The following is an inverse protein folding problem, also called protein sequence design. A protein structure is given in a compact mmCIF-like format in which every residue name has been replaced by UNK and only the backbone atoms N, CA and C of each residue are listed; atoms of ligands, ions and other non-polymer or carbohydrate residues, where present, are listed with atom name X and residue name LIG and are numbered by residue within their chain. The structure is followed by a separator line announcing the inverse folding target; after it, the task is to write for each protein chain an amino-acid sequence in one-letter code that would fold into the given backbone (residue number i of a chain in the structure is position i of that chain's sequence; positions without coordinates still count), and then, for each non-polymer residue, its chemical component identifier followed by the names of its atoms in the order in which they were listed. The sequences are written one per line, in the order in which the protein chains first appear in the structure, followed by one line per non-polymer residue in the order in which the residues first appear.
data_IF_215717989080
#
_entry.id   IF_215717989080
#
_cell.length_a   1.000
_cell.length_b   1.000
_cell.length_c   1.000
_cell.angle_alpha   90.00
_cell.angle_beta   90.00
_cell.angle_gamma   90.00
#
_symmetry.space_group_name_H-M   'P 1'
#
loop_
_entity.id
_entity.type
_entity.pdbx_description
1 polymer ?
#
# COMPACT_ATOMS: atom_id res chain seq x y z
N UNK A 1 -21.00 -8.67 1.25
CA UNK A 1 -20.32 -7.44 0.62
C UNK A 1 -19.73 -6.55 2.01
N UNK A 2 -20.22 -6.08 2.86
CA UNK A 2 -20.25 -5.55 4.31
C UNK A 2 -19.20 -6.18 4.94
N UNK A 3 -19.11 -7.50 5.13
CA UNK A 3 -18.27 -8.20 5.99
C UNK A 3 -16.62 -7.95 4.98
N UNK A 4 -16.71 -7.93 3.48
CA UNK A 4 -15.07 -7.99 2.63
C UNK A 4 -14.86 -6.46 2.73
N UNK A 5 -15.85 -5.48 2.65
CA UNK A 5 -15.41 -4.44 3.01
C UNK A 5 -14.99 -3.80 4.11
N UNK A 6 -15.52 -4.81 5.63
CA UNK A 6 -14.68 -4.28 7.03
C UNK A 6 -13.77 -5.04 7.27
N UNK A 7 -12.89 -6.16 6.42
CA UNK A 7 -11.91 -7.23 6.77
C UNK A 7 -10.70 -5.97 6.36
N UNK A 8 -11.11 -5.50 5.09
CA UNK A 8 -9.88 -5.02 4.06
C UNK A 8 -9.65 -3.17 4.55
N UNK A 9 -10.58 -2.58 5.44
CA UNK A 9 -9.95 -1.43 5.48
C UNK A 9 -8.82 -1.08 6.10
N UNK A 10 -8.17 -2.12 7.45
CA UNK A 10 -7.25 -1.98 8.09
C UNK A 10 -5.96 -2.26 6.96
N UNK A 11 -6.11 -2.64 6.08
CA UNK A 11 -5.36 -3.07 4.81
C UNK A 11 -4.85 -1.74 3.51
N UNK A 12 -6.13 -0.90 3.82
CA UNK A 12 -6.03 -0.01 2.78
C UNK A 12 -5.63 1.56 3.28
N UNK A 13 -6.15 1.43 5.22
CA UNK A 13 -5.53 2.16 5.65
C UNK A 13 -3.92 1.86 5.89
N UNK A 14 -3.41 0.93 6.04
CA UNK A 14 -1.86 0.56 6.77
C UNK A 14 -1.11 1.03 5.04
N UNK A 15 -1.75 0.64 3.49
CA UNK A 15 -0.93 1.07 2.38
C UNK A 15 -1.26 2.73 1.98
N UNK A 16 -2.39 3.60 2.42
CA UNK A 16 -2.43 4.73 2.83
C UNK A 16 -1.53 5.73 3.24
N UNK A 17 -0.65 5.10 4.44
CA UNK A 17 -0.02 5.56 5.55
C UNK A 17 1.63 5.10 5.13
N UNK A 18 1.74 4.76 3.87
CA UNK A 18 2.96 4.41 3.04
C UNK A 18 3.54 5.82 2.83
N UNK A 19 4.67 6.30 3.02
CA UNK A 19 5.60 7.27 3.23
C UNK A 19 6.29 7.43 2.09
N UNK A 20 6.81 6.71 1.45
CA UNK A 20 7.31 6.59 0.25
C UNK A 20 6.33 7.14 -1.08
N UNK A 21 5.35 6.70 -1.29
CA UNK A 21 4.42 7.54 -1.94
C UNK A 21 4.10 8.91 -1.99
N UNK A 22 3.85 9.24 -0.38
CA UNK A 22 3.33 10.50 -0.08
C UNK A 22 4.50 11.87 -0.49
N UNK A 23 5.75 11.51 0.05
CA UNK A 23 6.87 12.05 -0.44
C UNK A 23 7.38 12.45 -1.75
N UNK A 24 7.08 10.95 -2.43
CA UNK A 24 7.27 10.84 -3.86
C UNK A 24 6.04 12.05 -4.40
N UNK A 25 4.83 12.00 -4.22
CA UNK A 25 3.95 12.85 -4.97
C UNK A 25 4.35 14.49 -4.31
N UNK A 26 4.62 14.56 -3.38
CA UNK A 26 5.09 16.11 -2.93
C UNK A 26 6.12 16.48 -3.24
N UNK A 27 7.23 16.03 -3.59
CA UNK A 27 8.28 16.29 -4.57
C UNK A 27 8.13 16.64 -6.21
N UNK A 28 7.16 15.64 -6.84
CA UNK A 28 6.31 16.13 -7.91
C UNK A 28 5.57 16.96 -7.54
N UNK A 29 5.34 17.28 -6.58
CA UNK A 29 4.21 19.19 -6.56
C UNK A 29 4.79 19.82 -6.39
N UNK A 30 6.33 19.89 -6.25
CA UNK A 30 7.65 20.54 -6.17
C UNK A 30 8.37 20.97 -7.41
N UNK A 31 8.43 20.88 -8.40
CA UNK A 31 8.57 20.23 -10.03
C UNK A 31 7.74 21.47 -10.73
N UNK A 32 8.30 21.82 -11.65
CA UNK A 32 7.55 23.08 -12.90
C UNK A 32 6.44 22.37 -13.39
N UNK A 33 6.74 20.87 -13.76
CA UNK A 33 5.11 20.10 -13.86
C UNK A 33 4.74 19.30 -12.72
N UNK A 34 4.18 20.00 -11.96
CA UNK A 34 3.35 19.97 -10.60
C UNK A 34 2.21 19.49 -10.65
N UNK A 35 1.38 20.25 -11.50
CA UNK A 35 -0.52 20.12 -12.10
C UNK A 35 -0.33 18.56 -12.96
N UNK A 36 0.63 18.11 -13.92
CA UNK A 36 0.17 16.83 -14.49
C UNK A 36 1.00 15.58 -13.82
N UNK A 37 2.53 15.84 -12.79
CA UNK A 37 3.18 14.77 -12.74
C UNK A 37 2.31 14.07 -10.92
N UNK A 38 2.02 15.41 -10.25
CA UNK A 38 1.51 14.71 -9.28
C UNK A 38 0.01 13.92 -8.91
N UNK A 39 -1.02 14.34 -9.88
CA UNK A 39 -1.88 14.07 -10.19
C UNK A 39 -1.79 11.95 -11.20
N UNK A 40 -0.91 12.27 -11.93
CA UNK A 40 -0.40 11.33 -12.84
C UNK A 40 0.52 9.79 -11.76
N UNK A 41 1.30 10.34 -10.82
CA UNK A 41 1.97 9.42 -9.75
C UNK A 41 0.74 8.90 -9.58
N UNK A 42 -0.27 9.63 -8.83
CA UNK A 42 -1.35 9.02 -7.80
C UNK A 42 -2.30 8.15 -8.78
N UNK A 43 -2.32 8.31 -9.63
CA UNK A 43 -3.39 7.61 -10.80
C UNK A 43 -2.52 5.88 -11.08
N UNK A 44 -1.24 6.44 -11.46
CA UNK A 44 -0.37 5.59 -11.08
C UNK A 44 -0.14 4.49 -10.19
N UNK A 45 -0.37 5.24 -8.56
CA UNK A 45 -0.16 4.32 -7.62
C UNK A 45 -1.88 3.55 -7.55
N UNK A 46 -2.44 4.46 -7.94
CA UNK A 46 -4.28 3.23 -7.87
C UNK A 46 -4.63 2.49 -8.40
N UNK A 47 -3.33 2.36 -9.83
CA UNK A 47 -3.71 1.37 -10.96
C UNK A 47 -2.86 0.30 -10.11
N UNK A 48 -1.79 0.28 -9.85
CA UNK A 48 -0.81 -0.78 -9.13
C UNK A 48 -1.84 -1.19 -8.30
N UNK A 49 -1.83 -0.91 -7.58
CA UNK A 49 -3.06 -1.31 -6.34
C UNK A 49 -4.16 -2.25 -7.40
N UNK A 50 -4.61 -1.79 -7.77
CA UNK A 50 -5.72 -2.28 -8.79
C UNK A 50 -5.55 -3.75 -9.66
N UNK A 51 -4.09 -3.60 -9.77
CA UNK A 51 -3.58 -4.44 -10.58
C UNK A 51 -3.04 -5.65 -10.10
N UNK A 52 -2.70 -5.78 -9.12
CA UNK A 52 -2.16 -6.54 -7.83
C UNK A 52 -3.54 -7.00 -7.32
N UNK A 53 -4.46 -6.47 -6.85
CA UNK A 53 -5.16 -7.00 -6.37
C UNK A 53 -6.23 -7.77 -7.41
N UNK A 54 -6.28 -7.56 -8.84
CA UNK A 54 -6.67 -8.09 -9.56
C UNK A 54 -6.86 -9.36 -9.89
N UNK A 55 -5.11 -9.46 -10.14
CA UNK A 55 -4.52 -10.46 -10.26
C UNK A 55 -4.57 -11.92 -9.33
N UNK A 56 -4.46 -11.47 -8.24
CA UNK A 56 -4.90 -12.24 -6.54
C UNK A 56 -6.03 -12.43 -6.78
N UNK A 57 -7.28 -11.96 -6.64
CA UNK A 57 -8.79 -12.22 -7.39
C UNK A 57 -9.29 -12.97 -8.53
N UNK A 58 -8.30 -13.06 -9.75
CA UNK A 58 -8.44 -13.48 -10.89
C UNK A 58 -7.55 -15.06 -10.62
N UNK A 59 -6.83 -14.92 -10.35
CA UNK A 59 -5.69 -16.45 -9.25
C UNK A 59 -6.71 -17.18 -8.51
N UNK A 60 -6.94 -16.61 -7.42
CA UNK A 60 -8.18 -17.27 -6.06
C UNK A 60 -9.11 -17.88 -7.21
N UNK A 61 -9.81 -17.02 -7.59
CA UNK A 61 -11.28 -17.81 -8.47
C UNK A 61 -11.09 -18.19 -9.49
N UNK A 62 -10.06 -18.85 -9.64
CA UNK A 62 -9.75 -19.89 -10.20
C UNK A 62 -9.66 -21.11 -9.68
N UNK A 63 -8.98 -21.14 -8.50
CA UNK A 63 -8.86 -22.21 -7.45
C UNK A 63 -10.37 -22.26 -6.46
N UNK A 64 -11.48 -22.81 -6.99
CA UNK A 64 -12.75 -22.99 -6.49
C UNK A 64 -13.05 -23.18 -4.77
N UNK A 65 -13.56 -22.72 -4.09
CA UNK A 65 -13.92 -23.70 -2.93
C UNK A 65 -13.55 -24.76 -2.62
N UNK A 66 -13.03 -24.75 -1.31
CA UNK A 66 -12.98 -26.53 -1.03
C UNK A 66 -14.21 -27.18 -0.43
N UNK A 67 -14.70 -27.98 -1.11
CA UNK A 67 -15.86 -29.22 -0.78
C UNK A 67 -16.35 -29.08 0.62
N UNK A 68 -16.02 -28.52 1.34
CA UNK A 68 -16.05 -28.72 3.23
C UNK A 68 -16.22 -27.40 3.90
N UNK A 69 -16.23 -26.13 3.01
CA UNK A 69 -16.09 -24.72 3.50
C UNK A 69 -14.95 -24.17 4.12
N UNK A 70 -14.24 -24.79 4.41
CA UNK A 70 -12.91 -24.09 5.12
C UNK A 70 -12.09 -23.72 3.63
N UNK A 71 -11.07 -22.73 4.43
CA UNK A 71 -10.29 -22.37 3.61
C UNK A 71 -9.00 -23.42 3.16
N UNK A 72 -9.07 -23.33 1.59
CA UNK A 72 -8.09 -24.57 1.38
C UNK A 72 -6.76 -24.37 1.95
N UNK A 73 -6.22 -25.52 2.24
CA UNK A 73 -4.59 -25.33 3.05
C UNK A 73 -3.69 -24.52 2.15
N UNK A 74 -3.50 -24.17 1.04
CA UNK A 74 -2.70 -23.85 0.42
C UNK A 74 -2.92 -22.32 0.57
N UNK A 75 -3.93 -21.62 1.15
CA UNK A 75 -4.56 -19.99 1.29
C UNK A 75 -3.95 -19.79 3.09
N UNK A 76 -4.57 -20.73 3.79
CA UNK A 76 -3.63 -20.70 5.04
C UNK A 76 -1.88 -21.20 5.13
N UNK A 77 -1.33 -21.65 4.06
CA UNK A 77 -0.01 -21.66 4.17
C UNK A 77 0.59 -20.04 3.56
N UNK A 78 -0.49 -19.67 2.36
CA UNK A 78 0.19 -18.33 1.93
C UNK A 78 -0.51 -17.12 2.99
N UNK A 79 -1.44 -16.99 4.01
CA UNK A 79 -1.21 -16.11 4.62
C UNK A 79 -0.42 -16.87 6.00
N UNK A 80 0.80 -17.30 6.42
CA UNK A 80 1.67 -17.71 7.00
C UNK A 80 2.77 -17.10 6.22
N UNK A 81 3.06 -17.38 4.93
CA UNK A 81 4.21 -17.34 4.24
C UNK A 81 4.73 -15.82 3.93
N UNK A 82 3.11 -14.93 3.97
CA UNK A 82 2.69 -13.50 3.67
C UNK A 82 3.28 -13.13 5.23
N UNK A 83 2.74 -13.35 6.43
CA UNK A 83 2.92 -13.01 7.60
C UNK A 83 4.21 -13.02 8.01
N UNK A 84 4.97 -14.30 7.93
CA UNK A 84 6.68 -13.73 8.24
C UNK A 84 7.25 -13.36 7.22
N UNK A 85 7.11 -12.77 5.54
CA UNK A 85 7.65 -12.29 5.22
C UNK A 85 7.53 -10.52 5.53
N UNK A 86 6.17 -10.55 6.15
CA UNK A 86 5.76 -9.17 6.85
C UNK A 86 6.73 -8.80 8.40
N UNK A 87 6.76 -9.58 8.91
CA UNK A 87 7.49 -10.03 9.97
C UNK A 87 8.82 -9.86 9.69
N UNK A 88 9.66 -10.41 8.64
CA UNK A 88 11.08 -9.94 8.16
C UNK A 88 10.99 -8.76 7.80
N UNK A 89 9.80 -8.03 7.42
CA UNK A 89 10.30 -6.61 6.73
C UNK A 89 10.35 -5.85 7.88
N UNK A 90 9.10 -5.91 8.83
CA UNK A 90 9.00 -5.50 9.93
C UNK A 90 10.45 -4.99 10.92
N UNK A 91 10.78 -6.11 10.89
CA UNK A 91 12.35 -6.40 11.74
C UNK A 91 13.23 -5.58 10.96
N UNK A 92 13.36 -6.04 9.85
CA UNK A 92 14.75 -5.03 8.48
C UNK A 92 14.49 -3.11 8.99
N UNK A 93 13.14 -3.15 8.58
CA UNK A 93 12.94 -2.08 8.67
C UNK A 93 13.32 -0.88 9.98
N UNK A 94 13.21 -1.75 11.15
CA UNK A 94 13.22 -1.48 12.71
C UNK A 94 14.31 -1.42 12.90
N UNK A 95 15.30 -2.13 12.28
CA UNK A 95 16.94 -2.33 12.28
C UNK A 95 17.89 -1.07 11.72
N UNK A 96 17.02 -0.63 10.14
CA UNK A 96 17.39 0.22 9.66
C UNK A 96 16.92 1.41 9.93
N UNK A 97 16.15 1.79 11.00
CA UNK A 97 15.95 2.94 11.50
C UNK A 97 17.23 3.93 11.94
N UNK A 98 16.88 5.51 11.75
CA UNK A 98 17.98 6.40 11.90
C UNK A 98 18.27 6.32 13.66
N UNK A 99 19.39 6.21 13.80
CA UNK A 99 19.96 6.72 14.91
C UNK A 99 20.44 7.99 15.57
N UNK A 100 19.73 8.93 16.10
CA UNK A 100 20.07 10.11 16.16
C UNK A 100 20.14 11.35 15.48
N UNK A 101 21.42 12.47 15.11
CA UNK A 101 21.05 13.08 13.67
C UNK A 101 21.49 12.06 12.46
N UNK A 102 21.47 10.75 12.33
CA UNK A 102 21.57 10.46 11.11
C UNK A 102 20.54 10.88 9.74
N UNK A 103 21.71 11.53 8.76
CA UNK A 103 20.42 11.66 7.73
C UNK A 103 19.95 10.34 7.23
N UNK A 104 18.36 10.79 7.08
CA UNK A 104 18.08 10.08 6.21
C UNK A 104 18.38 9.40 4.74
N UNK A 105 18.50 8.57 4.22
CA UNK A 105 19.02 8.29 2.96
C UNK A 105 17.98 8.04 1.90
N UNK A 106 17.74 9.09 1.14
CA UNK A 106 16.42 8.84 0.41
C UNK A 106 16.61 8.21 -0.85
N UNK A 107 15.73 7.46 -1.60
CA UNK A 107 16.06 6.64 -2.62
C UNK A 107 16.97 7.64 -4.08
N UNK A 108 17.79 7.35 -4.74
CA UNK A 108 17.93 8.03 -5.70
C UNK A 108 16.89 8.59 -6.83
N UNK A 109 15.78 7.62 -7.01
CA UNK A 109 15.00 8.81 -7.65
C UNK A 109 14.90 10.20 -7.30
N UNK A 110 14.29 10.30 -6.63
CA UNK A 110 14.22 11.32 -5.51
C UNK A 110 14.83 12.34 -5.61
N UNK A 111 15.96 12.15 -6.23
CA UNK A 111 17.16 13.14 -6.79
C UNK A 111 16.95 14.01 -8.00
N UNK A 112 15.94 12.95 -9.01
CA UNK A 112 15.86 13.51 -10.31
C UNK A 112 14.25 13.84 -10.92
N UNK A 113 13.45 13.58 -9.41
CA UNK A 113 11.75 14.29 -10.20
C UNK A 113 11.90 15.51 -10.97
N UNK A 114 12.57 16.15 -11.10
CA UNK A 114 12.58 17.71 -11.76
C UNK A 114 12.54 17.08 -13.22
N UNK A 115 13.27 16.47 -13.67
CA UNK A 115 13.27 15.92 -14.89
C UNK A 115 12.05 14.88 -15.68
N UNK A 116 11.04 14.00 -14.47
CA UNK A 116 9.72 13.77 -14.56
C UNK A 116 9.12 14.08 -15.70
N UNK A 117 8.21 13.23 -16.60
CA UNK A 117 7.17 13.68 -17.18
C UNK A 117 6.30 12.90 -16.63
N UNK A 118 4.61 13.30 -17.18
CA UNK A 118 3.68 12.42 -16.42
C UNK A 118 3.66 10.83 -16.84
N UNK A 119 4.52 10.49 -17.67
CA UNK A 119 4.13 9.17 -17.87
C UNK A 119 5.55 8.47 -17.09
N UNK A 120 6.44 9.19 -16.42
CA UNK A 120 7.36 8.72 -15.34
C UNK A 120 6.83 8.61 -14.10
N UNK A 121 6.29 9.49 -13.85
CA UNK A 121 5.52 10.06 -12.48
C UNK A 121 4.36 8.84 -12.57
N UNK A 122 3.86 8.13 -13.79
CA UNK A 122 2.93 7.25 -13.63
C UNK A 122 3.34 5.96 -13.47
N UNK A 123 4.50 5.54 -14.04
CA UNK A 123 5.21 4.51 -13.82
C UNK A 123 5.82 4.73 -12.55
N UNK A 124 6.19 5.04 -12.10
CA UNK A 124 7.24 5.26 -10.55
C UNK A 124 5.51 5.25 -9.72
N UNK A 125 4.38 5.82 -9.90
CA UNK A 125 3.09 5.39 -9.27
C UNK A 125 3.28 3.67 -9.27
N UNK A 126 2.97 3.63 -10.37
CA UNK A 126 2.62 1.86 -10.49
C UNK A 126 3.72 1.22 -9.53
N UNK A 127 5.02 1.73 -9.66
CA UNK A 127 5.77 0.42 -9.11
C UNK A 127 6.16 1.04 -7.59
N UNK A 128 6.12 1.82 -7.19
CA UNK A 128 6.23 1.87 -5.75
C UNK A 128 4.71 1.79 -5.30
N UNK A 129 3.54 1.22 -5.83
CA UNK A 129 2.23 0.30 -4.66
C UNK A 129 3.22 -1.40 -5.32
N UNK A 130 3.05 -1.40 -6.31
CA UNK A 130 3.15 -3.00 -7.04
C UNK A 130 4.52 -3.90 -6.57
N UNK A 131 5.44 -2.68 -6.59
CA UNK A 131 7.14 -3.43 -6.37
C UNK A 131 7.80 -3.02 -5.02
N UNK A 132 6.89 -2.54 -4.22
CA UNK A 132 7.39 -2.14 -3.01
C UNK A 132 7.25 -3.45 -2.17
N UNK A 133 7.74 -4.12 -1.04
CA UNK A 133 7.51 -5.13 -0.94
C UNK A 133 6.77 -4.96 0.24
N UNK A 134 6.37 -4.05 0.70
CA UNK A 134 5.33 -3.95 2.27
C UNK A 134 3.58 -3.75 1.38
N UNK A 135 4.17 -2.89 0.00
CA UNK A 135 2.47 -2.71 -0.33
C UNK A 135 2.02 -3.68 -1.17
N UNK A 136 2.77 -4.45 -1.86
CA UNK A 136 2.73 -5.32 -2.33
C UNK A 136 2.05 -6.60 -1.51
N UNK A 137 2.69 -6.83 -0.74
CA UNK A 137 2.44 -7.74 0.42
C UNK A 137 0.99 -7.84 1.04
N UNK A 138 0.72 -6.81 1.76
CA UNK A 138 -0.69 -6.13 1.90
C UNK A 138 -1.40 -6.16 1.09
N UNK A 139 -1.34 -5.74 -0.37
CA UNK A 139 -2.74 -5.89 -1.53
C UNK A 139 -2.86 -7.25 -1.44
N UNK A 140 -1.65 -8.11 -1.84
CA UNK A 140 -1.91 -9.61 -1.79
C UNK A 140 -2.58 -10.02 -0.72
N UNK A 141 -2.32 -9.72 0.55
CA UNK A 141 -3.31 -10.01 1.90
C UNK A 141 -4.51 -9.74 1.97
N UNK A 142 -4.78 -8.50 1.22
CA UNK A 142 -6.42 -7.87 1.30
C UNK A 142 -7.00 -8.25 0.24
N UNK A 143 -6.30 -8.71 -0.83
CA UNK A 143 -7.23 -9.46 -2.23
C UNK A 143 -7.43 -10.82 -1.36
N UNK A 144 -6.51 -11.70 -1.23
CA UNK A 144 -6.88 -13.05 -0.93
C UNK A 144 -7.93 -12.83 0.25
N UNK A 145 -7.78 -11.87 1.21
CA UNK A 145 -9.23 -11.70 2.30
C UNK A 145 -10.88 -11.33 1.16
N UNK A 146 -10.47 -10.62 0.48
CA UNK A 146 -11.73 -10.69 -0.21
C UNK A 146 -12.16 -11.55 -0.92
N UNK A 147 -11.21 -12.72 -1.72
CA UNK A 147 -11.29 -13.71 -2.14
C UNK A 147 -12.12 -15.21 -1.38
N UNK A 148 -12.21 -15.02 -0.05
CA UNK A 148 -12.19 -15.85 1.16
C UNK A 148 -13.80 -15.66 1.37
N UNK A 149 -14.15 -14.21 1.16
CA UNK A 149 -15.34 -13.98 1.61
C UNK A 149 -16.52 -14.39 0.43
N UNK A 150 -17.46 -15.53 0.94
CA UNK A 150 -18.36 -16.54 -0.48
C UNK A 150 -19.39 -15.04 -0.62
N UNK A 151 -18.76 -13.97 -1.75
CA UNK A 151 -19.50 -13.09 -2.43
C UNK A 151 -19.10 -13.06 -3.74
N UNK A 152 -20.59 -12.75 -4.30
CA UNK A 152 -20.17 -12.53 -6.36
C UNK A 152 -18.89 -11.47 -6.80
N UNK A 153 -18.61 -11.78 -7.74
CA UNK A 153 -17.46 -11.47 -8.49
C UNK A 153 -17.55 -9.69 -8.61
N UNK A 154 -18.69 -9.55 -8.88
CA UNK A 154 -19.28 -7.79 -8.59
C UNK A 154 -19.08 -7.21 -7.08
N UNK A 155 -18.83 -7.80 -5.77
CA UNK A 155 -18.99 -7.50 -4.93
C UNK A 155 -17.50 -7.53 -4.83
N UNK A 156 -17.09 -8.26 -4.76
CA UNK A 156 -15.22 -8.17 -4.90
C UNK A 156 -14.49 -7.36 -5.65
N UNK A 157 -15.13 -7.16 -7.06
CA UNK A 157 -14.68 -5.52 -7.45
C UNK A 157 -14.95 -4.72 -6.82
N UNK A 158 -16.12 -4.38 -6.32
CA UNK A 158 -16.40 -3.63 -5.30
C UNK A 158 -15.62 -2.72 -4.32
N UNK A 159 -15.54 -4.38 -3.46
CA UNK A 159 -14.57 -4.47 -2.47
C UNK A 159 -12.94 -3.57 -2.56
N UNK A 160 -12.41 -4.51 -3.89
CA UNK A 160 -11.16 -4.16 -4.39
C UNK A 160 -11.05 -2.82 -4.02
N UNK A 161 -12.68 -1.82 -4.85
CA UNK A 161 -12.76 -0.30 -5.63
C UNK A 161 -12.24 0.29 -4.30
N UNK A 162 -13.01 -0.20 -3.05
CA UNK A 162 -13.19 0.52 -1.65
C UNK A 162 -11.43 0.16 -1.41
N UNK A 163 -10.55 -0.84 -1.66
CA UNK A 163 -9.26 -0.84 -1.04
C UNK A 163 -8.08 0.50 -1.76
N UNK A 164 -8.34 0.65 -2.99
CA UNK A 164 -7.63 1.07 -3.88
C UNK A 164 -8.02 2.86 -3.63
N UNK A 165 -9.22 2.70 -3.47
CA UNK A 165 -9.52 4.25 -2.57
C UNK A 165 -9.05 4.89 -1.70
N UNK A 166 -9.20 3.81 -0.69
CA UNK A 166 -8.59 4.01 0.91
C UNK A 166 -7.03 4.15 0.77
N UNK A 167 -6.34 3.18 -0.16
CA UNK A 167 -5.19 3.40 -0.42
C UNK A 167 -4.54 4.75 -0.92
N UNK A 168 -5.10 4.80 -1.66
CA UNK A 168 -5.01 6.34 -2.63
C UNK A 168 -5.07 7.75 -1.95
N UNK A 169 -5.74 7.70 -0.24
CA UNK A 169 -6.39 8.22 0.42
C UNK A 169 -4.85 8.82 0.75
N UNK A 170 -3.68 8.46 1.73
CA UNK A 170 -2.57 8.85 1.74
C UNK A 170 -1.71 9.52 0.46
N UNK A 171 -1.29 9.34 -0.45
CA UNK A 171 -0.74 9.79 -1.69
C UNK A 171 -1.66 11.08 -2.10
N UNK A 172 -3.02 11.21 -2.47
CA UNK A 172 -3.98 11.73 -2.40
C UNK A 172 -4.08 13.08 -1.92
N UNK A 173 -3.65 13.35 -0.74
CA UNK A 173 -3.64 14.11 0.27
C UNK A 173 -2.95 15.13 -0.20
N UNK A 174 -2.10 15.33 -0.55
CA UNK A 174 -0.66 16.45 -0.64
C UNK A 174 -1.31 16.66 -2.17
N UNK A 175 -2.08 15.95 -3.28
CA UNK A 175 -2.83 16.62 -4.17
C UNK A 175 -3.51 17.37 -3.92
N UNK A 176 -4.84 16.76 -3.23
CA UNK A 176 -5.73 17.89 -3.08
C UNK A 176 -4.78 19.13 -2.60
N UNK A 177 -4.34 18.87 -1.59
CA UNK A 177 -3.66 19.96 -0.44
C UNK A 177 -2.86 21.18 -1.15
N UNK A 178 -2.32 20.67 -2.94
CA UNK A 178 -1.38 21.25 -3.33
C UNK A 178 -2.94 22.51 -4.30
N UNK A 179 -4.01 21.59 -4.63
CA UNK A 179 -5.03 22.60 -5.65
C UNK A 179 -5.66 23.10 -4.81
N UNK A 180 -6.00 23.05 -3.34
CA UNK A 180 -7.10 23.59 -2.77
C UNK A 180 -6.35 24.68 -1.91
N UNK A 181 -5.19 24.27 -1.48
CA UNK A 181 -4.21 25.48 -0.68
C UNK A 181 -3.54 26.60 -1.57
N UNK A 182 -3.14 26.30 -2.76
CA UNK A 182 -2.51 26.94 -4.02
C UNK A 182 -0.88 27.31 -3.11
N UNK A 183 -1.20 28.86 -3.05
CA UNK A 183 0.64 29.12 -2.48
C UNK A 183 0.61 28.89 -1.13
N UNK A 184 -0.26 28.31 -0.10
CA UNK A 184 0.03 27.68 0.82
C UNK A 184 0.14 26.72 1.16
N UNK A 185 0.44 26.34 0.02
CA UNK A 185 0.44 24.18 -0.20
C UNK A 185 1.81 23.98 0.05
N UNK A 186 2.94 25.19 -0.49
CA UNK A 186 3.86 24.48 0.06
C UNK A 186 4.44 24.06 1.55
N UNK A 187 4.57 25.37 2.39
CA UNK A 187 4.63 25.20 3.58
C UNK A 187 4.11 23.90 4.40
N UNK A 188 2.93 23.49 4.11
CA UNK A 188 2.43 22.67 5.02
C UNK A 188 3.00 21.40 4.32
N UNK A 189 3.30 21.09 2.45
CA UNK A 189 3.57 20.05 2.14
C UNK A 189 5.05 19.71 2.60
N UNK A 190 5.87 20.87 2.76
CA UNK A 190 7.52 20.80 2.87
C UNK A 190 7.49 19.75 4.36
N UNK A 191 6.56 20.30 5.45
CA UNK A 191 6.03 20.34 7.20
C UNK A 191 5.53 18.09 6.60
N UNK A 192 4.52 17.87 6.14
CA UNK A 192 3.93 16.86 6.00
C UNK A 192 5.49 15.80 5.73
N UNK A 193 6.43 16.36 4.44
CA UNK A 193 7.74 15.37 3.72
C UNK A 193 8.40 15.56 5.17
N UNK A 194 8.81 16.30 5.64
CA UNK A 194 9.97 15.97 6.59
C UNK A 194 9.26 15.14 7.62
N UNK A 195 7.94 15.31 8.39
CA UNK A 195 7.34 14.39 9.49
C UNK A 195 7.53 12.62 8.80
N UNK A 196 6.82 13.03 7.48
CA UNK A 196 6.86 11.10 6.94
C UNK A 196 8.47 10.86 6.95
N UNK A 197 9.31 11.95 6.48
CA UNK A 197 11.08 11.10 6.08
C UNK A 197 11.66 10.86 7.58
N UNK A 198 10.89 11.26 8.67
CA UNK A 198 11.37 11.19 9.98
C UNK A 198 10.69 10.02 10.74
N UNK A 199 9.63 9.67 10.53
CA UNK A 199 8.77 8.86 10.89
C UNK A 199 8.59 7.72 9.96
N UNK A 200 8.90 7.23 8.51
CA UNK A 200 8.39 6.27 8.15
C UNK A 200 8.74 4.40 8.55
N UNK A 201 10.38 4.62 9.02
CA UNK A 201 11.39 3.46 10.02
C UNK A 201 9.88 2.95 10.57
N UNK A 202 9.41 3.72 11.88
CA UNK A 202 8.65 3.63 12.34
C UNK A 202 7.21 3.22 12.16
N UNK A 203 6.76 3.25 11.25
CA UNK A 203 5.27 3.45 10.74
C UNK A 203 5.21 1.80 10.05
N UNK A 204 6.59 1.90 8.85
CA UNK A 204 6.32 0.75 8.26
C UNK A 204 6.75 -0.40 9.21
N UNK A 205 7.45 -0.39 10.53
CA UNK A 205 8.08 -1.90 11.16
C UNK A 205 6.60 -1.64 12.11
N UNK A 206 5.90 -0.83 12.86
CA UNK A 206 4.80 -1.18 12.97
C UNK A 206 3.49 -2.00 12.49
N UNK A 207 2.99 -0.82 11.07
CA UNK A 207 2.40 -1.55 10.22
C UNK A 207 2.72 -3.45 10.40
N UNK A 208 3.81 -3.31 9.70
CA UNK A 208 4.18 -4.54 9.39
C UNK A 208 4.25 -5.39 10.06
N UNK A 209 4.45 -5.08 11.37
CA UNK A 209 3.94 -6.02 12.75
C UNK A 209 3.11 -6.55 12.92
N UNK A 210 1.83 -5.46 12.89
CA UNK A 210 0.39 -5.95 13.21
C UNK A 210 -0.36 -6.81 12.07
N UNK A 211 0.26 -6.41 10.74
CA UNK A 211 -0.53 -7.32 10.03
C UNK A 211 0.09 -8.62 9.88
N UNK A 212 1.48 -8.64 10.43
CA UNK A 212 2.73 -9.94 10.85
C UNK A 212 1.51 -10.60 11.52
N UNK A 213 1.84 -10.34 12.71
CA UNK A 213 0.33 -11.26 13.73
C UNK A 213 -1.07 -11.42 13.67
N UNK A 214 -1.51 -10.82 13.05
CA UNK A 214 -2.80 -11.17 12.36
C UNK A 214 -2.85 -12.05 11.50
N UNK A 215 -2.09 -11.67 10.07
CA UNK A 215 -2.14 -12.66 9.25
C UNK A 215 -1.42 -14.23 9.99
N UNK A 216 -0.15 -14.68 10.87
CA UNK A 216 0.17 -15.48 10.95
C UNK A 216 -0.80 -16.28 12.21
N UNK A 217 -1.69 -15.21 12.71
CA UNK A 217 -2.62 -15.72 14.08
C UNK A 217 -4.02 -16.11 12.98
N UNK A 218 -4.55 -15.35 11.63
CA UNK A 218 -5.21 -16.44 11.18
C UNK A 218 -4.95 -17.19 10.57
N UNK A 219 -3.77 -18.27 9.35
CA UNK A 219 -2.87 -19.40 9.59
C UNK A 219 -2.74 -20.28 10.99
N UNK A 220 -2.52 -19.96 12.18
CA UNK A 220 -2.77 -20.88 13.14
C UNK A 220 -4.27 -21.25 13.53
N UNK A 221 -5.17 -19.94 13.32
CA UNK A 221 -6.51 -20.01 13.50
C UNK A 221 -7.13 -21.38 12.22
N UNK A 222 -6.67 -21.47 11.16
CA UNK A 222 -7.40 -21.89 9.93
C UNK A 222 -6.55 -23.65 10.18
N UNK A 223 -5.38 -24.03 10.32
CA UNK A 223 -4.84 -24.93 10.32
C UNK A 223 -4.94 -25.92 11.98
N UNK A 224 -5.85 -25.30 12.61
CA UNK A 224 -6.46 -25.89 14.11
C UNK A 224 -7.34 -26.13 13.98
N UNK A 225 -8.46 -25.64 13.10
CA UNK A 225 -9.84 -26.19 13.17
C UNK A 225 -9.68 -26.87 11.89
#
# INVERSE_FOLDING_TARGET
MGEAIGQILPYGVAVALSAFPIIGVVLMLATPRARSNGPALLLGWALGLALVGTIVLLVSGGAGPSDQGQPADWVSALDLALGVLLLWVAVKEWRGRPRGDEEVTLPKWMKTVDSFTPVKALALGMALSSVNPKNLLLSIAAASTIARTDTSAGAQAVALGVYVVLGALGPGTPVVLYFALKERSKHVLDGLKLWMERNNTAIMAVICLLFAAKLVGDAVSDLSS
#
